data_IF_331536446573
#
_entry.id   IF_331536446573
#
_cell.length_a   1.000
_cell.length_b   1.000
_cell.length_c   1.000
_cell.angle_alpha   90.00
_cell.angle_beta   90.00
_cell.angle_gamma   90.00
#
_symmetry.space_group_name_H-M   'P 1'
#
loop_
_entity.id
_entity.type
_entity.pdbx_description
1 polymer ?
#
# COMPACT_ATOMS: atom_id res chain seq x y z
N UNK A 1 -4.75 10.98 -32.76
CA UNK A 1 -4.60 9.72 -31.90
C UNK A 1 -6.43 9.82 -31.51
N UNK A 2 -7.62 8.98 -32.00
CA UNK A 2 -8.62 9.09 -31.64
C UNK A 2 -8.73 8.75 -29.82
N UNK A 3 -9.78 9.49 -29.01
CA UNK A 3 -9.80 9.57 -27.69
C UNK A 3 -10.78 8.05 -27.69
N UNK A 4 -10.00 6.80 -26.82
CA UNK A 4 -10.81 6.05 -26.69
C UNK A 4 -11.30 5.34 -24.97
N UNK A 5 -10.89 6.09 -24.69
CA UNK A 5 -11.13 6.14 -22.97
C UNK A 5 -11.61 7.51 -22.48
N UNK A 6 -12.38 7.17 -21.73
CA UNK A 6 -13.21 8.63 -21.09
C UNK A 6 -12.90 8.57 -19.64
N UNK A 7 -11.90 9.69 -19.15
CA UNK A 7 -10.78 9.85 -18.08
C UNK A 7 -11.82 10.34 -17.14
N UNK A 8 -13.29 10.99 -16.85
CA UNK A 8 -13.96 11.60 -15.85
C UNK A 8 -14.98 10.74 -15.65
N UNK A 9 -15.63 9.92 -16.58
CA UNK A 9 -16.53 8.67 -16.34
C UNK A 9 -15.89 7.59 -15.65
N UNK A 10 -14.63 7.14 -16.19
CA UNK A 10 -13.84 6.81 -15.00
C UNK A 10 -13.55 6.46 -13.48
N UNK A 11 -13.29 8.21 -13.69
CA UNK A 11 -12.67 8.86 -12.05
C UNK A 11 -14.48 9.01 -11.21
N UNK A 12 -15.61 9.10 -11.71
CA UNK A 12 -16.58 9.42 -10.91
C UNK A 12 -17.43 7.47 -11.17
N UNK A 13 -17.07 6.64 -11.84
CA UNK A 13 -17.46 4.96 -11.87
C UNK A 13 -16.75 4.48 -10.78
N UNK A 14 -15.13 4.84 -11.03
CA UNK A 14 -14.83 4.24 -9.77
C UNK A 14 -14.21 4.58 -8.96
N UNK A 15 -14.16 5.57 -8.11
CA UNK A 15 -14.71 6.21 -7.03
C UNK A 15 -15.97 5.71 -5.86
N UNK A 16 -17.42 5.65 -7.05
CA UNK A 16 -18.91 5.50 -7.15
C UNK A 16 -18.50 3.59 -6.26
N UNK A 17 -17.53 2.92 -6.83
CA UNK A 17 -17.57 1.56 -6.70
C UNK A 17 -16.79 1.16 -5.52
N UNK A 18 -16.14 2.11 -5.43
CA UNK A 18 -15.07 2.19 -3.95
C UNK A 18 -16.13 2.01 -3.22
N UNK A 19 -16.75 3.27 -2.96
CA UNK A 19 -17.68 3.72 -1.87
C UNK A 19 -18.60 2.87 -1.68
N UNK A 20 -19.84 2.06 -2.94
CA UNK A 20 -20.42 1.08 -2.98
C UNK A 20 -19.85 -0.37 -1.93
N UNK A 21 -18.30 -0.31 -2.25
CA UNK A 21 -17.43 -1.66 -2.15
C UNK A 21 -17.38 -1.83 -0.47
N UNK A 22 -17.54 -0.36 0.74
CA UNK A 22 -17.00 -0.17 1.45
C UNK A 22 -17.99 -0.85 2.40
N UNK A 23 -19.55 -0.23 1.83
CA UNK A 23 -20.86 -0.27 2.24
C UNK A 23 -21.30 -2.24 2.33
N UNK A 24 -20.91 -2.76 0.98
CA UNK A 24 -21.34 -4.24 0.86
C UNK A 24 -20.22 -4.97 2.22
N UNK A 25 -19.12 -3.98 2.83
CA UNK A 25 -18.35 -4.98 3.36
C UNK A 25 -18.35 -4.68 5.52
N UNK A 26 -19.46 -3.60 5.57
CA UNK A 26 -20.11 -3.33 6.70
C UNK A 26 -19.28 -2.05 6.85
N UNK A 27 -18.88 -1.70 6.29
CA UNK A 27 -18.44 -0.07 6.45
C UNK A 27 -16.45 0.51 6.75
N UNK A 28 -16.05 -0.71 6.05
CA UNK A 28 -14.19 -0.67 6.15
C UNK A 28 -13.92 -1.50 5.68
N UNK A 29 -13.23 -1.07 4.38
CA UNK A 29 -12.12 -1.97 3.42
C UNK A 29 -10.59 -1.38 3.38
N UNK A 30 -9.89 -2.72 3.50
CA UNK A 30 -8.85 -2.64 3.14
C UNK A 30 -8.42 -3.16 1.57
N UNK A 31 -7.71 -1.97 0.70
CA UNK A 31 -7.85 -2.78 -0.58
C UNK A 31 -6.43 -2.41 -1.24
N UNK A 32 -6.08 -3.96 -1.89
CA UNK A 32 -4.52 -3.66 -2.34
C UNK A 32 -4.33 -2.76 -3.98
N UNK A 33 -3.80 -1.51 -3.41
CA UNK A 33 -3.20 -1.28 -4.81
C UNK A 33 -2.24 -1.73 -5.53
N UNK A 34 -2.01 -2.18 -6.53
CA UNK A 34 -1.00 -2.90 -7.61
C UNK A 34 -0.44 -1.86 -8.67
N UNK A 35 0.91 -2.11 -8.49
CA UNK A 35 1.27 -1.36 -9.75
C UNK A 35 1.60 0.17 -9.82
N UNK A 36 2.00 0.85 -10.77
CA UNK A 36 1.82 2.28 -10.79
C UNK A 36 1.28 3.32 -10.54
N UNK A 37 0.92 3.99 -9.87
CA UNK A 37 0.26 4.65 -9.19
C UNK A 37 0.02 6.44 -9.64
N UNK A 38 1.17 6.73 -9.84
CA UNK A 38 1.50 8.25 -10.25
C UNK A 38 2.17 8.00 -11.62
N UNK A 39 2.65 7.06 -12.51
CA UNK A 39 3.16 7.38 -13.24
C UNK A 39 2.95 5.77 -14.65
N UNK A 40 1.43 6.06 -14.88
CA UNK A 40 1.27 4.97 -15.50
C UNK A 40 0.85 5.12 -16.97
N UNK A 41 2.63 5.44 -17.63
CA UNK A 41 2.57 5.28 -18.99
C UNK A 41 2.47 4.49 -19.71
N UNK A 42 2.17 2.99 -19.09
CA UNK A 42 1.75 2.53 -19.82
C UNK A 42 0.28 2.14 -20.43
N UNK A 43 -0.37 2.42 -19.26
CA UNK A 43 -2.05 2.51 -19.00
C UNK A 43 -2.12 3.88 -20.51
N UNK A 44 -1.49 5.03 -20.07
CA UNK A 44 -1.85 6.05 -21.04
C UNK A 44 -1.36 5.67 -22.66
N UNK A 45 -0.91 5.05 -23.10
CA UNK A 45 -0.44 4.36 -24.51
C UNK A 45 -1.48 3.38 -24.74
N UNK A 46 -1.62 2.65 -24.00
CA UNK A 46 -3.08 1.97 -24.20
C UNK A 46 -4.26 1.58 -24.26
N UNK A 47 -4.70 2.93 -23.51
CA UNK A 47 -6.07 3.50 -23.46
C UNK A 47 -5.97 4.93 -23.62
N UNK A 48 -5.71 5.54 -24.80
CA UNK A 48 -6.06 6.50 -25.59
C UNK A 48 -7.20 7.19 -24.20
N UNK A 49 -6.07 8.77 -24.20
CA UNK A 49 -7.40 8.87 -23.08
C UNK A 49 -7.38 8.82 -21.22
N UNK A 50 -6.84 8.26 -21.14
CA UNK A 50 -6.12 7.72 -19.60
C UNK A 50 -5.18 8.81 -19.43
N UNK A 51 -5.31 9.01 -18.39
CA UNK A 51 -4.15 10.29 -18.09
C UNK A 51 -3.13 9.39 -17.28
N UNK A 52 -1.99 9.26 -17.47
CA UNK A 52 -0.75 8.84 -16.14
C UNK A 52 -1.53 8.77 -14.69
N UNK A 53 -1.61 10.33 -14.01
CA UNK A 53 -2.27 10.43 -13.03
C UNK A 53 -3.75 9.86 -12.31
N UNK A 54 -4.42 9.05 -13.54
CA UNK A 54 -5.72 8.99 -13.02
C UNK A 54 -5.82 8.20 -11.76
N UNK A 55 -5.33 6.98 -11.45
CA UNK A 55 -5.47 6.58 -10.29
C UNK A 55 -5.18 7.86 -9.08
N UNK A 56 -4.33 8.30 -8.97
CA UNK A 56 -4.07 9.50 -7.47
C UNK A 56 -5.19 10.35 -8.10
N UNK A 57 -5.62 11.21 -8.93
CA UNK A 57 -7.01 12.22 -9.20
C UNK A 57 -8.64 11.10 -8.49
N UNK A 58 -8.34 9.72 -8.57
CA UNK A 58 -9.43 9.19 -8.35
C UNK A 58 -9.18 9.16 -6.63
N UNK A 59 -8.13 9.03 -6.45
CA UNK A 59 -7.62 8.66 -4.73
C UNK A 59 -8.04 9.91 -4.46
N UNK A 60 -7.58 11.28 -4.52
CA UNK A 60 -8.16 12.62 -3.92
C UNK A 60 -9.72 12.97 -4.45
N UNK A 61 -10.43 12.61 -4.99
CA UNK A 61 -12.17 12.23 -5.12
C UNK A 61 -12.18 11.49 -3.42
N UNK A 62 -11.43 10.96 -3.18
CA UNK A 62 -11.77 9.72 -2.03
C UNK A 62 -10.81 10.60 -0.46
N UNK A 63 -10.10 11.23 -0.55
CA UNK A 63 -9.28 11.88 0.38
C UNK A 63 -9.65 12.06 1.42
N UNK A 64 -10.82 12.53 1.94
CA UNK A 64 -11.03 12.39 2.78
C UNK A 64 -11.47 11.23 3.74
N UNK A 65 -12.06 9.96 2.94
CA UNK A 65 -11.96 8.91 3.31
C UNK A 65 -11.24 7.96 3.49
N UNK A 66 -9.99 8.36 2.78
CA UNK A 66 -8.85 7.52 2.88
C UNK A 66 -8.19 7.49 3.35
N UNK A 67 -7.13 6.44 4.04
CA UNK A 67 -5.93 6.58 4.60
C UNK A 67 -5.07 5.90 4.10
N UNK A 68 -3.34 5.75 3.88
CA UNK A 68 -2.90 4.93 3.20
C UNK A 68 -1.66 4.20 3.56
N UNK A 69 -1.48 3.28 4.00
CA UNK A 69 -0.38 2.74 4.63
C UNK A 69 0.72 1.88 3.14
N UNK A 70 1.61 1.62 3.58
CA UNK A 70 2.33 1.76 2.84
C UNK A 70 3.40 0.72 3.50
N UNK A 71 3.89 -0.89 3.01
CA UNK A 71 4.20 -2.38 2.60
C UNK A 71 5.48 -2.05 2.28
N UNK A 72 6.20 -2.44 3.38
CA UNK A 72 8.09 -2.47 2.70
C UNK A 72 8.29 -4.35 3.34
N UNK A 73 8.91 -4.94 2.70
CA UNK A 73 9.80 -5.96 2.94
C UNK A 73 10.56 -5.79 3.68
N UNK A 74 11.28 -6.23 5.08
CA UNK A 74 12.37 -5.76 5.83
C UNK A 74 13.55 -6.81 5.11
N UNK A 75 13.16 -7.96 4.57
CA UNK A 75 14.15 -8.84 3.97
C UNK A 75 14.77 -7.62 2.76
N UNK A 76 13.54 -7.48 2.44
CA UNK A 76 14.45 -6.48 0.77
C UNK A 76 14.86 -5.19 1.13
N UNK A 77 14.91 -4.40 2.28
CA UNK A 77 15.96 -3.27 2.99
C UNK A 77 17.30 -4.08 3.10
N UNK A 78 17.19 -5.40 4.21
CA UNK A 78 18.45 -5.95 4.36
C UNK A 78 19.27 -5.91 2.76
N UNK A 79 18.61 -6.65 2.03
CA UNK A 79 19.08 -6.68 0.75
C UNK A 79 19.39 -5.45 -0.14
N UNK A 80 19.16 -4.40 0.14
CA UNK A 80 19.48 -3.16 -0.77
C UNK A 80 18.59 -3.05 -2.16
N UNK A 81 16.83 -3.82 -2.20
CA UNK A 81 16.20 -4.13 -3.38
C UNK A 81 16.24 -2.95 -4.18
N UNK A 82 16.55 -2.89 -5.13
CA UNK A 82 16.68 -1.72 -6.10
C UNK A 82 15.66 -1.97 -6.97
N UNK A 83 14.34 -0.77 -6.91
CA UNK A 83 13.44 -0.30 -7.73
C UNK A 83 13.95 -0.02 -9.30
N UNK A 84 13.70 -0.85 -10.32
CA UNK A 84 14.70 -0.75 -11.38
C UNK A 84 14.30 0.53 -12.53
N UNK A 85 12.56 0.93 -12.41
CA UNK A 85 12.74 1.97 -12.62
C UNK A 85 12.91 3.64 -12.78
N UNK A 86 13.47 3.66 -10.65
CA UNK A 86 13.77 4.54 -10.79
C UNK A 86 15.37 4.77 -9.90
N UNK A 87 15.69 3.20 -9.76
CA UNK A 87 17.27 3.54 -9.49
C UNK A 87 17.40 3.58 -8.34
N UNK A 88 16.18 3.60 -7.48
CA UNK A 88 16.48 4.10 -5.81
C UNK A 88 16.08 2.52 -4.72
N UNK A 89 16.71 2.78 -3.90
CA UNK A 89 16.29 1.58 -3.10
C UNK A 89 14.38 1.35 -2.68
N UNK A 90 14.14 0.13 -2.18
CA UNK A 90 12.82 -0.05 -1.56
C UNK A 90 12.79 1.07 -0.62
N UNK A 91 13.67 1.04 0.78
CA UNK A 91 13.71 2.00 1.87
C UNK A 91 13.78 3.65 1.60
N UNK A 92 14.22 3.93 0.27
CA UNK A 92 14.34 5.09 -0.44
C UNK A 92 13.10 5.49 -0.98
N UNK A 93 12.78 4.55 -1.53
CA UNK A 93 11.30 4.40 -2.44
C UNK A 93 10.25 4.88 -1.31
N UNK A 94 9.92 4.20 -0.08
CA UNK A 94 9.08 4.46 1.05
C UNK A 94 9.08 5.61 1.18
N UNK A 95 10.01 6.49 1.53
CA UNK A 95 10.35 8.02 1.70
C UNK A 95 9.71 8.91 0.92
N UNK A 96 10.09 8.38 -0.54
CA UNK A 96 9.77 8.92 -1.53
C UNK A 96 8.16 8.70 -1.79
N UNK A 97 7.53 7.69 -1.76
CA UNK A 97 5.93 7.69 -1.46
C UNK A 97 5.32 8.38 -0.63
N UNK A 98 5.57 8.50 0.51
CA UNK A 98 5.82 9.50 1.65
C UNK A 98 4.95 10.71 1.04
N UNK A 99 6.41 11.25 0.66
CA UNK A 99 6.24 12.87 0.32
C UNK A 99 5.37 12.80 -0.65
N UNK A 100 5.31 12.12 -1.29
CA UNK A 100 4.34 12.31 -3.31
C UNK A 100 2.84 12.06 -2.70
N UNK A 101 2.16 11.00 -1.58
CA UNK A 101 1.03 11.17 -1.08
C UNK A 101 0.65 12.23 -0.56
N UNK A 102 1.78 12.74 -0.01
CA UNK A 102 1.56 14.09 1.39
C UNK A 102 1.36 15.86 0.28
N UNK A 103 1.81 15.60 -0.85
CA UNK A 103 1.93 16.82 -1.97
C UNK A 103 0.62 16.84 -2.22
N UNK A 104 -0.48 15.42 -2.36
CA UNK A 104 -1.67 15.17 -3.24
C UNK A 104 -2.85 15.64 -1.72
N UNK A 105 -2.27 15.91 -0.91
CA UNK A 105 -2.95 16.13 0.76
C UNK A 105 -3.50 14.52 0.75
N UNK A 106 -3.25 13.27 0.44
CA UNK A 106 -3.40 12.29 1.02
C UNK A 106 -2.84 11.89 2.72
N UNK A 107 -3.50 11.48 3.40
CA UNK A 107 -3.41 10.80 4.74
C UNK A 107 -2.31 9.81 4.80
N UNK A 108 -1.16 9.68 4.59
CA UNK A 108 -0.40 8.59 4.72
C UNK A 108 -0.21 7.95 6.48
N UNK A 109 -1.17 7.18 6.75
CA UNK A 109 -1.36 7.18 8.29
C UNK A 109 -0.16 6.16 8.82
N UNK A 110 0.46 5.21 8.10
CA UNK A 110 1.28 4.19 8.76
C UNK A 110 2.28 3.46 7.88
N UNK A 111 3.44 2.75 7.78
CA UNK A 111 4.29 1.81 7.54
C UNK A 111 4.17 0.44 8.01
N UNK A 112 4.23 -0.58 7.30
CA UNK A 112 4.30 -1.82 8.10
C UNK A 112 5.88 -2.58 7.07
N UNK A 113 6.31 -3.02 8.13
CA UNK A 113 7.71 -3.86 8.36
C UNK A 113 6.85 -5.65 7.94
N UNK A 114 6.83 -5.60 6.90
CA UNK A 114 6.56 -6.98 6.42
C UNK A 114 8.12 -8.08 7.11
N UNK A 115 7.39 -9.04 6.80
CA UNK A 115 8.48 -10.46 7.31
C UNK A 115 9.67 -9.70 8.61
N UNK A 116 9.27 -8.73 9.41
CA UNK A 116 10.24 -8.40 10.34
C UNK A 116 10.86 -9.50 11.23
N UNK A 117 11.89 -9.47 11.60
CA UNK A 117 12.38 -10.04 12.33
C UNK A 117 13.44 -8.99 13.64
N UNK A 118 13.70 -9.14 14.58
CA UNK A 118 14.58 -8.46 15.80
C UNK A 118 15.90 -8.43 15.11
N UNK A 119 16.37 -9.09 14.15
CA UNK A 119 17.41 -9.82 14.03
C UNK A 119 18.14 -9.21 13.03
N UNK A 120 16.88 -8.47 12.10
CA UNK A 120 17.45 -7.81 10.84
C UNK A 120 17.70 -6.37 11.00
N UNK A 121 18.56 -5.94 11.82
CA UNK A 121 19.11 -4.94 11.86
C UNK A 121 19.14 -3.15 10.85
N UNK A 122 19.15 -3.95 9.76
CA UNK A 122 18.74 -2.78 8.70
C UNK A 122 17.38 -2.68 8.60
N UNK A 123 16.46 -3.25 9.12
CA UNK A 123 15.22 -2.98 9.13
C UNK A 123 14.43 -1.94 10.68
N UNK A 124 15.51 -2.53 11.26
CA UNK A 124 15.05 -1.46 12.76
C UNK A 124 16.06 -0.41 12.63
N UNK A 125 16.93 -0.11 12.36
CA UNK A 125 17.77 0.98 11.26
C UNK A 125 16.75 2.06 10.71
N UNK A 126 16.20 1.61 9.58
CA UNK A 126 15.05 1.69 8.92
C UNK A 126 13.50 2.55 9.52
N UNK A 127 13.86 2.05 10.58
CA UNK A 127 12.24 2.20 11.51
C UNK A 127 12.95 3.24 12.30
N UNK A 128 13.85 3.54 12.68
CA UNK A 128 14.14 4.64 13.42
C UNK A 128 14.19 5.96 12.88
N UNK A 129 14.68 6.04 11.52
CA UNK A 129 14.35 6.99 10.91
C UNK A 129 13.27 7.20 10.27
N UNK A 130 12.37 6.39 10.21
CA UNK A 130 11.29 6.59 10.03
C UNK A 130 10.46 7.54 11.48
N UNK A 131 10.69 6.91 12.47
CA UNK A 131 10.59 7.52 13.48
C UNK A 131 10.65 8.79 13.78
N UNK A 132 11.39 9.41 13.98
CA UNK A 132 12.14 10.84 13.53
C UNK A 132 11.45 11.43 12.58
N UNK A 133 10.73 11.00 11.46
CA UNK A 133 10.04 11.47 10.49
C UNK A 133 8.11 11.53 10.83
N UNK A 134 8.35 10.95 12.67
CA UNK A 134 6.90 11.20 13.50
C UNK A 134 5.72 10.33 12.54
N UNK A 135 6.45 9.19 11.59
CA UNK A 135 5.49 8.41 10.97
C UNK A 135 5.73 6.91 11.67
N UNK A 136 4.32 6.81 11.99
CA UNK A 136 3.49 5.61 12.63
C UNK A 136 4.27 4.03 11.78
N UNK A 137 4.93 2.72 12.62
CA UNK A 137 5.42 1.51 12.32
C UNK A 137 4.86 0.42 12.28
N UNK A 138 4.19 -0.41 12.16
CA UNK A 138 3.63 -1.62 12.86
C UNK A 138 4.54 -2.76 11.80
N UNK A 139 4.54 -4.09 12.52
CA UNK A 139 5.78 -5.26 12.33
C UNK A 139 4.77 -6.38 12.04
N UNK A 140 4.97 -6.80 11.21
CA UNK A 140 4.14 -7.82 10.67
C UNK A 140 5.27 -9.28 10.31
N UNK A 141 5.10 -10.20 10.67
CA UNK A 141 6.08 -11.32 11.49
C UNK A 141 5.83 -12.40 10.36
N UNK A 142 6.80 -13.30 9.85
CA UNK A 142 6.49 -14.54 9.23
C UNK A 142 6.39 -15.17 9.28
N UNK A 143 4.99 -15.76 8.45
CA UNK A 143 3.69 -16.96 8.83
C UNK A 143 4.46 -18.24 8.43
N UNK A 144 4.50 -19.55 9.17
CA UNK A 144 4.82 -20.65 8.68
C UNK A 144 3.76 -20.92 8.20
N UNK A 145 4.14 -21.63 7.02
CA UNK A 145 3.38 -22.47 5.79
C UNK A 145 2.51 -21.50 5.05
N UNK A 146 2.69 -20.56 5.25
CA UNK A 146 1.73 -19.19 4.40
C UNK A 146 2.00 -19.95 2.73
N UNK A 147 1.22 -19.81 2.21
CA UNK A 147 -0.17 -19.99 1.95
C UNK A 147 -1.04 -21.06 2.51
N UNK A 148 -1.18 -22.15 2.70
CA UNK A 148 -1.24 -23.63 2.17
C UNK A 148 -2.12 -24.01 4.12
N UNK A 149 -1.33 -23.20 5.11
CA UNK A 149 -1.54 -24.31 6.08
C UNK A 149 -2.43 -22.58 6.66
N UNK A 150 -3.69 -22.70 6.15
CA UNK A 150 -5.51 -22.05 6.79
C UNK A 150 -5.37 -21.81 8.46
N UNK A 151 -5.63 -23.17 9.11
CA UNK A 151 -5.88 -23.01 10.32
C UNK A 151 -4.57 -22.27 10.66
N UNK A 152 -3.56 -22.51 10.77
CA UNK A 152 -2.29 -22.08 11.55
C UNK A 152 -2.28 -20.56 11.24
N UNK A 153 -2.55 -20.01 9.88
CA UNK A 153 -2.81 -18.89 9.35
C UNK A 153 -3.81 -17.72 10.36
N UNK A 154 -5.44 -18.11 10.25
CA UNK A 154 -6.49 -17.83 10.70
C UNK A 154 -6.34 -18.26 12.37
N UNK A 155 -4.94 -17.78 13.47
CA UNK A 155 -4.89 -18.13 14.38
C UNK A 155 -4.00 -17.53 15.18
N UNK A 156 -4.18 -17.01 16.53
CA UNK A 156 -3.05 -16.44 17.02
C UNK A 156 -1.12 -16.40 16.80
N UNK A 157 -1.43 -17.99 16.32
CA UNK A 157 0.18 -17.98 15.85
C UNK A 157 0.37 -17.25 14.74
N UNK A 158 -0.85 -17.20 13.76
CA UNK A 158 -0.76 -16.37 11.97
C UNK A 158 -0.91 -15.19 12.49
N UNK A 159 -1.88 -14.37 11.95
CA UNK A 159 -2.16 -13.32 11.81
C UNK A 159 -2.20 -12.59 13.14
N UNK A 160 -2.54 -13.36 14.04
CA UNK A 160 -2.44 -12.93 16.00
C UNK A 160 -0.92 -12.17 15.93
N UNK A 161 -0.49 -12.77 15.50
CA UNK A 161 0.88 -12.14 15.87
C UNK A 161 1.15 -10.89 15.29
N UNK A 162 0.61 -10.56 14.23
CA UNK A 162 0.84 -9.19 13.30
C UNK A 162 0.07 -8.89 14.41
N UNK A 163 0.70 -7.15 14.31
CA UNK A 163 0.70 -5.90 14.79
C UNK A 163 -1.23 -5.35 14.29
N UNK A 164 -1.41 -5.24 14.94
CA UNK A 164 -3.25 -4.75 14.12
C UNK A 164 -2.42 -2.88 14.35
N UNK A 165 -3.10 -2.81 12.99
CA UNK A 165 -2.84 -1.10 12.24
C UNK A 165 -4.34 -0.55 12.45
N UNK A 166 -4.10 0.03 13.82
CA UNK A 166 -5.07 1.46 13.90
C UNK A 166 -5.24 2.19 12.91
N UNK A 167 -6.62 2.15 12.40
CA UNK A 167 -6.52 3.24 11.38
C UNK A 167 -7.99 4.18 11.27
N UNK A 168 -7.96 4.96 11.12
CA UNK A 168 -9.22 6.07 11.32
C UNK A 168 -10.43 6.34 10.34
N UNK A 169 -9.84 6.20 9.70
CA UNK A 169 -10.66 5.98 8.15
C UNK A 169 -11.39 4.87 7.71
N UNK A 170 -12.48 4.89 6.78
CA UNK A 170 -13.01 3.73 6.41
C UNK A 170 -12.66 2.99 5.28
N UNK A 171 -11.78 3.89 4.40
CA UNK A 171 -10.73 3.58 3.32
C UNK A 171 -9.30 3.58 3.27
N UNK A 172 -8.93 1.81 3.79
CA UNK A 172 -7.51 1.68 3.39
C UNK A 172 -6.49 1.44 2.36
N UNK A 173 -5.38 2.09 2.22
CA UNK A 173 -5.14 2.12 0.89
C UNK A 173 -4.19 1.23 1.28
N UNK A 174 -4.02 -0.11 0.74
CA UNK A 174 -2.48 -0.99 0.65
C UNK A 174 -1.87 -0.63 -0.26
N UNK A 175 -0.68 0.00 -0.40
CA UNK A 175 0.59 -0.04 -0.88
C UNK A 175 1.60 -0.10 -1.17
N UNK A 176 2.75 -0.26 -1.77
CA UNK A 176 4.25 -0.67 -2.10
C UNK A 176 5.08 -0.12 -2.85
N UNK A 177 6.42 0.08 -2.63
CA UNK A 177 7.48 0.33 -3.75
C UNK A 177 7.31 -0.91 -4.64
N UNK A 178 7.08 -2.35 -4.83
CA UNK A 178 6.98 -2.95 -5.77
C UNK A 178 5.99 -4.76 -5.25
N UNK A 179 6.82 -5.45 -5.97
CA UNK A 179 5.72 -7.10 -5.77
C UNK A 179 6.70 -7.47 -4.63
N UNK A 180 6.07 -8.17 -3.91
CA UNK A 180 6.13 -8.92 -2.95
C UNK A 180 6.42 -8.38 -1.56
N UNK A 181 6.09 -7.45 -1.24
CA UNK A 181 6.05 -6.57 -0.19
C UNK A 181 5.48 -7.02 0.71
N UNK A 182 4.10 -7.69 0.67
CA UNK A 182 3.03 -8.56 1.16
C UNK A 182 1.49 -8.18 1.15
N UNK A 183 1.25 -7.48 0.31
CA UNK A 183 0.37 -6.09 0.73
C UNK A 183 -0.91 -6.79 0.69
N UNK A 184 -1.25 -8.18 0.05
CA UNK A 184 -2.48 -8.79 0.31
C UNK A 184 -2.37 -9.93 1.40
N UNK A 185 -0.93 -9.73 1.98
CA UNK A 185 -1.03 -10.82 3.59
C UNK A 185 -1.45 -9.93 4.63
N UNK A 186 -1.20 -8.17 4.26
CA UNK A 186 -1.43 -7.25 5.12
C UNK A 186 -3.07 -6.79 5.08
N UNK A 187 -3.53 -6.90 4.32
CA UNK A 187 -4.84 -6.79 4.14
C UNK A 187 -5.36 -7.85 5.08
N UNK A 188 -5.26 -9.17 4.12
CA UNK A 188 -6.20 -10.08 5.20
C UNK A 188 -5.57 -10.44 6.70
N UNK A 189 -4.42 -9.69 7.47
CA UNK A 189 -4.50 -9.85 8.70
C UNK A 189 -4.88 -8.87 9.40
N UNK A 190 -5.72 -8.09 8.84
CA UNK A 190 -6.61 -6.48 9.46
C UNK A 190 -7.97 -6.50 9.48
N UNK A 191 -8.17 -7.64 8.68
CA UNK A 191 -10.06 -8.77 9.09
C UNK A 191 -9.85 -9.31 10.23
#
# INVERSE_FOLDING_TARGET
MEIGFDSEKYLQLQSEKILERIDDFGGKLYIEFGGKLFDDFHASRVLPGFAPDNKIKMLCKLKDRSEVVIVINSNDIAKNKVRADLGITYDQDVLRLIDVFRSYDLYVSSIVLSQFSEENEAATAFEEKLKELNVRVYHHYPIKGYPNNVPLIVSEDGYGKNEYIETTRDLVIITAPGPGSGKMATCLSQL
#
